data_IF_479934398940
#
_entry.id   IF_479934398940
#
_cell.length_a   1.000
_cell.length_b   1.000
_cell.length_c   1.000
_cell.angle_alpha   90.00
_cell.angle_beta   90.00
_cell.angle_gamma   90.00
#
_symmetry.space_group_name_H-M   'P 1'
#
loop_
_entity.id
_entity.type
_entity.pdbx_description
1 polymer ?
#
# COMPACT_ATOMS: atom_id res chain seq x y z
N UNK A 1 -8.06 -18.99 25.17
CA UNK A 1 -8.83 -18.06 26.12
C UNK A 1 -8.30 -15.88 25.58
N UNK A 2 -7.46 -16.08 25.78
CA UNK A 2 -6.93 -14.32 25.47
C UNK A 2 -7.05 -14.23 23.78
N UNK A 3 -6.64 -15.53 22.50
CA UNK A 3 -6.91 -14.85 21.21
C UNK A 3 -8.70 -14.40 21.17
N UNK A 4 -9.47 -15.45 21.49
CA UNK A 4 -10.76 -15.08 21.14
C UNK A 4 -11.10 -13.58 21.72
N UNK A 5 -10.61 -13.31 22.71
CA UNK A 5 -11.03 -11.75 23.63
C UNK A 5 -10.67 -11.07 22.64
N UNK A 6 -8.99 -10.98 22.23
CA UNK A 6 -8.58 -10.48 20.84
C UNK A 6 -9.45 -9.67 19.98
N UNK A 7 -9.85 -11.08 19.49
CA UNK A 7 -10.38 -11.44 18.26
C UNK A 7 -12.04 -10.55 18.39
N UNK A 8 -12.89 -10.86 19.46
CA UNK A 8 -13.83 -9.96 19.98
C UNK A 8 -13.43 -8.78 19.69
N UNK A 9 -12.95 -8.08 20.75
CA UNK A 9 -11.76 -6.45 20.59
C UNK A 9 -11.91 -5.79 19.41
N UNK A 10 -11.06 -6.88 18.71
CA UNK A 10 -10.67 -6.45 17.04
C UNK A 10 -12.44 -6.11 16.01
N UNK A 11 -13.00 -7.23 16.25
CA UNK A 11 -14.66 -7.00 15.81
C UNK A 11 -15.02 -5.99 16.51
N UNK A 12 -15.40 -5.93 17.56
CA UNK A 12 -15.92 -4.37 18.36
C UNK A 12 -15.97 -3.38 17.87
N UNK A 13 -14.46 -2.99 17.84
CA UNK A 13 -13.41 -1.88 17.48
C UNK A 13 -13.70 -1.45 15.52
N UNK A 14 -13.50 -2.60 15.24
CA UNK A 14 -13.82 -1.90 13.74
C UNK A 14 -15.12 -1.93 13.06
N UNK A 15 -16.04 -2.47 14.22
CA UNK A 15 -17.71 -2.37 13.76
C UNK A 15 -18.43 -1.20 14.34
N UNK A 16 -17.54 -0.92 15.47
CA UNK A 16 -17.83 0.18 16.33
C UNK A 16 -17.38 1.70 14.81
N UNK A 17 -16.55 1.94 14.68
CA UNK A 17 -15.61 2.93 13.96
C UNK A 17 -16.11 2.61 12.66
N UNK A 18 -16.63 1.96 11.62
CA UNK A 18 -16.84 1.31 10.45
C UNK A 18 -18.62 2.03 10.72
N UNK A 19 -19.43 1.89 12.00
CA UNK A 19 -20.64 1.45 11.92
C UNK A 19 -21.23 3.56 12.58
N UNK A 20 -20.57 3.91 12.78
CA UNK A 20 -20.32 5.14 13.85
C UNK A 20 -20.76 6.28 12.43
N UNK A 21 -20.26 5.90 11.21
CA UNK A 21 -20.70 6.68 9.85
C UNK A 21 -22.10 6.73 9.26
N UNK A 22 -22.65 5.14 9.46
CA UNK A 22 -23.78 4.55 9.56
C UNK A 22 -25.05 5.23 10.48
N UNK A 23 -25.12 5.48 11.39
CA UNK A 23 -25.29 5.71 12.22
C UNK A 23 -25.82 7.40 12.78
N UNK A 24 -25.46 7.87 11.97
CA UNK A 24 -25.19 8.94 12.12
C UNK A 24 -25.13 10.14 10.69
N UNK A 25 -25.96 9.85 9.86
CA UNK A 25 -26.62 10.14 8.46
C UNK A 25 -26.48 11.37 8.27
N UNK A 26 -26.90 12.44 9.64
CA UNK A 26 -26.65 14.08 9.31
C UNK A 26 -25.53 14.41 9.96
N UNK A 27 -24.73 13.86 10.30
CA UNK A 27 -22.99 14.32 10.50
C UNK A 27 -22.76 15.33 9.66
N UNK A 28 -22.81 16.88 9.45
CA UNK A 28 -22.47 17.61 8.29
C UNK A 28 -20.88 17.89 8.83
N UNK A 29 -19.64 16.90 8.22
CA UNK A 29 -18.37 17.32 8.25
C UNK A 29 -17.90 18.79 7.58
N UNK A 30 -16.87 19.30 8.41
CA UNK A 30 -16.75 20.59 7.57
C UNK A 30 -15.77 19.95 6.55
N UNK A 31 -16.42 21.02 5.80
CA UNK A 31 -15.56 21.03 4.06
C UNK A 31 -14.08 20.78 3.87
N UNK A 32 -12.89 20.91 4.68
CA UNK A 32 -11.95 20.22 4.75
C UNK A 32 -11.49 19.04 5.27
N UNK A 33 -12.29 18.83 6.55
CA UNK A 33 -12.21 17.13 6.88
C UNK A 33 -13.14 15.98 5.47
N UNK A 34 -13.84 16.40 5.05
CA UNK A 34 -14.36 15.31 3.87
C UNK A 34 -13.86 15.13 2.36
N UNK A 35 -13.18 17.12 1.82
CA UNK A 35 -11.80 16.79 1.20
C UNK A 35 -10.84 15.82 1.78
N UNK A 36 -10.37 15.92 2.98
CA UNK A 36 -9.21 15.32 3.60
C UNK A 36 -9.47 13.74 3.13
N UNK A 37 -10.76 13.27 3.91
CA UNK A 37 -11.51 12.00 3.71
C UNK A 37 -11.30 11.23 1.77
N UNK A 38 -11.74 12.01 1.44
CA UNK A 38 -11.11 12.08 0.09
C UNK A 38 -9.64 11.14 -0.26
N UNK A 39 -8.66 12.09 -0.07
CA UNK A 39 -7.77 11.49 -0.46
C UNK A 39 -6.85 10.20 0.46
N UNK A 40 -7.86 9.75 1.95
CA UNK A 40 -7.53 9.14 3.27
C UNK A 40 -6.64 7.94 1.95
N UNK A 41 -8.29 7.28 0.94
CA UNK A 41 -7.19 6.35 0.59
C UNK A 41 -5.69 6.04 -0.35
N UNK A 42 -5.54 7.05 -1.11
CA UNK A 42 -4.64 7.30 -2.26
C UNK A 42 -3.23 7.53 -0.94
N UNK A 43 -3.10 8.31 -0.21
CA UNK A 43 -2.42 8.38 1.10
C UNK A 43 -1.68 7.55 1.69
N UNK A 44 -2.45 6.69 2.01
CA UNK A 44 -2.45 5.73 2.97
C UNK A 44 -1.65 4.88 2.38
N UNK A 45 -2.60 4.39 0.72
CA UNK A 45 -1.85 3.55 -0.25
C UNK A 45 -0.35 3.65 -0.47
N UNK A 46 0.04 5.26 -0.79
CA UNK A 46 1.34 6.19 -0.98
C UNK A 46 2.23 5.44 0.17
N UNK A 47 1.70 5.83 1.83
CA UNK A 47 2.25 5.48 2.88
C UNK A 47 2.73 4.01 3.48
N UNK A 48 1.69 3.14 2.69
CA UNK A 48 2.84 2.19 2.60
C UNK A 48 3.30 1.56 1.73
N UNK A 49 3.18 1.58 0.60
CA UNK A 49 4.26 0.94 -0.82
C UNK A 49 5.43 2.25 -0.67
N UNK A 50 5.62 3.20 -0.75
CA UNK A 50 6.67 3.94 -0.47
C UNK A 50 7.64 3.38 0.11
N UNK A 51 7.43 3.78 1.87
CA UNK A 51 8.63 2.74 2.72
C UNK A 51 8.67 1.48 2.36
N UNK A 52 8.32 0.47 1.57
CA UNK A 52 8.43 -0.81 0.95
C UNK A 52 8.91 -0.62 -0.33
N UNK A 53 9.18 0.58 -0.74
CA UNK A 53 10.43 0.76 -1.53
C UNK A 53 11.50 1.16 -1.16
N UNK A 54 11.80 1.78 -0.43
CA UNK A 54 12.34 2.74 -0.20
C UNK A 54 13.56 2.27 0.96
N UNK A 55 12.47 1.56 1.80
CA UNK A 55 13.20 0.73 3.38
C UNK A 55 12.60 -0.44 2.88
N UNK A 56 13.13 -1.50 2.37
CA UNK A 56 12.44 -2.77 2.49
C UNK A 56 12.96 -3.45 3.87
N UNK A 57 14.03 -3.05 4.25
CA UNK A 57 14.26 -3.68 5.51
C UNK A 57 14.51 -2.85 6.55
N UNK A 58 14.07 -1.65 6.83
CA UNK A 58 14.22 -0.65 7.88
C UNK A 58 14.82 0.50 7.94
N UNK A 59 16.04 0.25 6.77
CA UNK A 59 17.15 1.09 6.37
C UNK A 59 16.58 1.86 5.20
N UNK A 60 17.32 2.66 4.83
CA UNK A 60 17.21 3.13 3.50
C UNK A 60 18.20 2.63 2.92
N UNK A 61 17.78 2.05 1.56
CA UNK A 61 18.17 1.10 0.16
C UNK A 61 18.24 1.89 -0.82
N UNK A 62 19.00 3.15 -1.07
CA UNK A 62 18.89 3.95 -1.70
C UNK A 62 19.55 3.39 -2.85
N UNK A 63 20.18 2.27 -3.09
CA UNK A 63 21.59 1.50 -3.84
C UNK A 63 20.64 1.07 -5.37
N UNK A 64 21.69 1.16 -6.26
CA UNK A 64 20.90 0.50 -7.64
C UNK A 64 21.00 -0.96 -7.30
N UNK A 65 21.25 -2.12 -6.66
CA UNK A 65 21.14 -2.76 -6.51
C UNK A 65 19.18 -3.16 -5.60
N UNK A 66 19.25 -2.24 -5.05
CA UNK A 66 17.80 -2.73 -4.48
C UNK A 66 16.92 -2.70 -5.62
N UNK A 67 16.39 -4.16 -5.99
CA UNK A 67 14.98 -4.95 -6.62
C UNK A 67 13.57 -4.17 -6.68
N UNK A 68 13.00 -3.72 -5.15
CA UNK A 68 11.80 -3.20 -5.08
C UNK A 68 11.86 -1.82 -5.32
N UNK A 69 13.28 -0.79 -5.41
CA UNK A 69 13.05 0.66 -5.67
C UNK A 69 13.08 0.34 -7.14
N UNK A 70 13.65 -0.22 -8.07
CA UNK A 70 14.06 -0.05 -9.49
C UNK A 70 12.80 -1.00 -9.69
N UNK A 71 11.77 -2.00 -9.43
CA UNK A 71 11.23 -2.49 -10.08
C UNK A 71 9.54 -1.62 -9.47
N UNK A 72 9.33 -0.68 -8.58
CA UNK A 72 8.37 0.26 -8.33
C UNK A 72 8.32 1.05 -9.19
N UNK A 73 9.54 1.65 -9.41
CA UNK A 73 10.17 3.09 -10.49
C UNK A 73 9.70 2.31 -11.99
N UNK A 74 9.99 1.25 -12.88
CA UNK A 74 9.88 0.73 -13.65
C UNK A 74 8.20 0.43 -13.85
N UNK A 75 7.57 0.08 -12.41
CA UNK A 75 5.84 -0.05 -12.27
C UNK A 75 5.08 1.18 -12.58
N UNK A 76 5.80 2.11 -11.97
CA UNK A 76 5.44 3.80 -12.15
C UNK A 76 5.31 4.34 -13.79
N UNK A 77 6.36 3.95 -14.17
CA UNK A 77 6.86 3.95 -16.01
C UNK A 77 5.79 3.26 -16.76
N UNK A 78 5.65 1.99 -16.77
CA UNK A 78 4.48 0.98 -17.08
C UNK A 78 3.07 1.69 -17.27
N UNK A 79 2.57 1.96 -15.98
CA UNK A 79 1.44 2.70 -15.69
C UNK A 79 1.07 3.83 -16.18
N UNK A 80 2.03 4.25 -16.46
CA UNK A 80 2.02 5.67 -16.99
C UNK A 80 1.68 5.85 -18.78
N UNK A 81 2.35 4.78 -19.24
CA UNK A 81 2.62 4.52 -20.75
C UNK A 81 1.10 3.47 -20.93
N UNK A 82 1.28 2.56 -20.57
CA UNK A 82 0.23 1.70 -20.56
C UNK A 82 -1.56 2.05 -20.19
N UNK A 83 -1.16 3.31 -19.34
CA UNK A 83 -2.76 3.11 -18.43
C UNK A 83 -3.12 1.71 -18.48
N UNK A 84 -3.14 0.79 -18.22
CA UNK A 84 -3.73 -0.62 -17.85
C UNK A 84 -3.39 -1.36 -16.68
N UNK A 85 -3.86 -1.46 -16.14
CA UNK A 85 -3.63 -2.47 -14.72
C UNK A 85 -2.95 -3.39 -14.62
N UNK A 86 -3.82 -4.36 -15.88
CA UNK A 86 -3.24 -5.33 -15.83
C UNK A 86 -1.50 -5.44 -16.56
N UNK A 87 -1.50 -4.48 -17.11
CA UNK A 87 0.09 -4.35 -17.95
C UNK A 87 1.22 -3.95 -16.79
N UNK A 88 1.07 -2.98 -15.71
CA UNK A 88 1.23 -3.00 -14.68
C UNK A 88 1.66 -3.90 -13.88
N UNK A 89 0.54 -4.54 -13.19
CA UNK A 89 0.76 -5.58 -12.62
C UNK A 89 1.99 -6.77 -13.51
N UNK A 90 1.52 -6.68 -14.37
CA UNK A 90 2.55 -7.97 -14.90
C UNK A 90 3.85 -7.61 -15.35
N UNK A 91 4.25 -6.38 -15.80
CA UNK A 91 4.96 -5.89 -15.75
C UNK A 91 5.89 -5.52 -15.13
N UNK A 92 5.49 -4.73 -13.79
CA UNK A 92 6.16 -4.62 -12.61
C UNK A 92 6.48 -6.24 -12.17
N UNK A 93 5.55 -7.20 -11.80
CA UNK A 93 5.69 -8.53 -11.13
C UNK A 93 7.29 -9.08 -11.93
N UNK A 94 7.18 -8.73 -13.44
CA UNK A 94 7.86 -9.74 -14.30
C UNK A 94 9.23 -9.03 -13.51
N UNK A 95 9.46 -7.34 -13.74
CA UNK A 95 10.75 -6.53 -13.69
C UNK A 95 11.28 -6.86 -12.47
N UNK A 96 10.53 -7.06 -11.01
CA UNK A 96 10.70 -7.53 -9.96
C UNK A 96 11.54 -8.57 -9.78
N UNK A 97 11.01 -9.58 -10.31
CA UNK A 97 11.47 -11.02 -10.68
C UNK A 97 12.61 -11.07 -11.09
N UNK A 98 12.87 -9.97 -12.57
CA UNK A 98 14.18 -10.45 -13.07
C UNK A 98 14.92 -9.77 -12.68
N UNK A 99 15.15 -8.49 -12.14
CA UNK A 99 15.47 -7.66 -11.04
C UNK A 99 15.99 -8.57 -10.11
N UNK A 100 15.55 -9.58 -9.32
CA UNK A 100 15.60 -10.32 -8.31
C UNK A 100 16.69 -11.01 -8.64
N UNK A 101 16.43 -11.48 -9.95
CA UNK A 101 17.17 -13.01 -10.34
C UNK A 101 18.29 -12.29 -10.69
N UNK A 102 18.67 -11.12 -11.47
CA UNK A 102 19.83 -10.78 -11.57
C UNK A 102 20.54 -9.98 -10.59
N UNK A 103 20.45 -9.57 -9.67
CA UNK A 103 21.10 -9.24 -8.32
C UNK A 103 21.26 -10.39 -7.52
N UNK A 104 20.96 -11.62 -7.93
CA UNK A 104 21.20 -12.84 -6.78
C UNK A 104 20.60 -12.76 -5.46
N UNK A 105 19.66 -12.00 -5.61
CA UNK A 105 18.44 -12.29 -4.21
C UNK A 105 18.00 -13.22 -3.56
N UNK A 106 17.96 -14.54 -5.17
CA UNK A 106 17.42 -15.55 -4.68
C UNK A 106 17.69 -16.38 -3.30
N UNK A 107 16.44 -16.28 -2.67
CA UNK A 107 17.27 -17.51 -1.38
C UNK A 107 16.75 -18.52 -2.11
N UNK A 108 18.48 -19.12 -2.52
CA UNK A 108 18.36 -20.32 -2.21
C UNK A 108 19.17 -21.32 -1.16
#
# INVERSE_FOLDING_TARGET
MQTWLLILGMLVITFAIRYSFFAWPDLRFPRLVEQGLHYVPVAVLTAIVVPGMLMPQGEWALDWRNAYLLAGLLSIVIAAVTRNLLATIAGGLLGFFLLRWAFGQLPL
#
